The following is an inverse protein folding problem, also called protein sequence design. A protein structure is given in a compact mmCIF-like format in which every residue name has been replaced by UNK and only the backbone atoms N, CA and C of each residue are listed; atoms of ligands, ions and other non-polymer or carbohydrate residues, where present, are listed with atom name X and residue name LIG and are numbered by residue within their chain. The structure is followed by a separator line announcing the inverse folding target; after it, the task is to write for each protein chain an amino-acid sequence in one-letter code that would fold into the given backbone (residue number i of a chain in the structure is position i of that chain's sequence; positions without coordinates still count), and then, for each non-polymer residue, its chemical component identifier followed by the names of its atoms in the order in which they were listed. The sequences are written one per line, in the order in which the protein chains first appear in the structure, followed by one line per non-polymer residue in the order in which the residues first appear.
data_IF_276102096098
#
_entry.id   IF_276102096098
#
_cell.length_a   1.000
_cell.length_b   1.000
_cell.length_c   1.000
_cell.angle_alpha   90.00
_cell.angle_beta   90.00
_cell.angle_gamma   90.00
#
_symmetry.space_group_name_H-M   'P 1'
#
loop_
_entity.id
_entity.type
_entity.pdbx_description
1 polymer ?
#
# COMPACT_ATOMS: atom_id res chain seq x y z
N UNK A 1 11.27 -20.63 5.44
CA UNK A 1 10.71 -20.20 4.84
C UNK A 1 10.07 -18.62 4.45
N UNK A 2 10.06 -18.25 3.24
CA UNK A 2 9.64 -17.18 3.55
C UNK A 2 7.98 -16.48 4.00
N UNK A 3 7.87 -15.41 4.32
CA UNK A 3 6.65 -14.90 4.85
C UNK A 3 4.99 -14.78 3.97
N UNK A 4 6.12 -15.02 2.73
CA UNK A 4 5.07 -15.28 1.45
C UNK A 4 4.58 -16.77 1.08
N UNK A 5 5.99 -17.60 1.43
CA UNK A 5 5.01 -18.76 0.95
C UNK A 5 4.41 -19.32 1.99
N UNK A 6 4.50 -19.04 3.53
CA UNK A 6 3.94 -19.58 4.02
C UNK A 6 2.43 -19.07 4.23
N UNK A 7 1.93 -17.72 3.74
CA UNK A 7 0.79 -17.13 3.92
C UNK A 7 0.38 -17.80 2.25
N UNK A 8 1.19 -18.13 1.34
CA UNK A 8 0.28 -19.17 -0.16
C UNK A 8 0.06 -20.21 0.29
N UNK A 9 0.86 -20.99 1.30
CA UNK A 9 0.72 -22.26 1.57
C UNK A 9 -0.61 -22.54 2.51
N UNK A 10 -0.83 -21.53 3.29
CA UNK A 10 -2.04 -21.56 4.24
C UNK A 10 -3.37 -21.33 3.59
N UNK A 11 -2.96 -20.16 2.53
CA UNK A 11 -4.42 -20.15 1.63
C UNK A 11 -4.59 -21.35 0.74
N UNK A 12 -3.65 -21.76 0.40
CA UNK A 12 -4.07 -23.07 -0.49
C UNK A 12 -3.98 -24.19 0.46
N UNK A 13 -3.77 -24.26 1.85
CA UNK A 13 -4.36 -25.53 2.28
C UNK A 13 -5.94 -25.46 2.68
N UNK A 14 -6.28 -24.08 2.55
CA UNK A 14 -7.70 -23.50 3.43
C UNK A 14 -8.80 -23.87 2.09
N UNK A 15 -8.40 -23.39 0.85
CA UNK A 15 -9.07 -23.82 -0.55
C UNK A 15 -9.17 -25.11 -0.56
N UNK A 16 -8.18 -25.96 -0.40
CA UNK A 16 -8.36 -27.94 -0.77
C UNK A 16 -9.85 -28.38 0.11
N UNK A 17 -9.85 -27.47 1.73
CA UNK A 17 -10.62 -27.55 2.65
C UNK A 17 -12.25 -27.40 2.27
N UNK A 18 -12.29 -26.06 1.46
CA UNK A 18 -13.60 -25.04 1.65
C UNK A 18 -13.31 -24.55 0.04
N UNK A 19 -13.36 -25.61 -1.06
CA UNK A 19 -13.41 -25.13 -2.46
C UNK A 19 -14.56 -23.69 -3.28
N UNK A 20 -15.80 -24.06 -2.41
CA UNK A 20 -16.94 -22.82 -2.83
C UNK A 20 -16.40 -21.44 -1.76
N UNK A 21 -15.09 -21.81 -1.46
CA UNK A 21 -14.95 -20.42 -0.41
C UNK A 21 -14.61 -18.83 -1.49
N UNK A 22 -15.19 -17.83 -1.52
CA UNK A 22 -14.86 -17.00 -1.83
C UNK A 22 -13.59 -16.12 -2.78
N UNK A 23 -12.96 -16.00 -3.46
CA UNK A 23 -11.44 -15.65 -3.40
C UNK A 23 -11.27 -14.06 -4.19
N UNK A 24 -10.23 -13.33 -2.94
CA UNK A 24 -9.76 -11.88 -3.28
C UNK A 24 -8.90 -11.97 -3.29
N UNK A 25 -8.18 -11.16 -4.49
CA UNK A 25 -6.99 -11.13 -5.32
C UNK A 25 -6.26 -10.26 -4.94
N UNK A 26 -5.22 -10.30 -3.95
CA UNK A 26 -4.00 -9.13 -3.25
C UNK A 26 -2.80 -9.40 -3.56
N UNK A 27 -1.63 -7.92 -4.07
CA UNK A 27 -1.05 -8.37 -4.35
C UNK A 27 0.37 -7.75 -2.94
N UNK A 28 0.97 -8.63 -2.56
CA UNK A 28 1.90 -8.47 -1.54
C UNK A 28 2.83 -7.96 -2.23
N UNK A 29 3.81 -6.67 -1.00
CA UNK A 29 4.83 -5.92 -1.26
C UNK A 29 5.46 -5.99 -0.54
N UNK A 30 6.97 -6.09 -0.72
CA UNK A 30 8.11 -5.59 0.18
C UNK A 30 9.08 -4.87 -0.65
N UNK A 31 10.06 -4.76 0.30
CA UNK A 31 11.38 -3.67 -0.76
C UNK A 31 12.70 -5.09 -0.74
N UNK A 32 13.57 -4.92 -2.49
CA UNK A 32 14.69 -5.75 -2.32
C UNK A 32 15.28 -4.98 -2.65
N UNK A 33 16.81 -5.45 -2.12
CA UNK A 33 18.22 -4.65 -3.26
C UNK A 33 17.73 -5.75 -4.64
N UNK A 34 18.15 -4.67 -5.55
CA UNK A 34 18.12 -5.34 -6.64
C UNK A 34 17.01 -5.75 -7.91
N UNK A 35 16.91 -6.22 -8.93
CA UNK A 35 16.20 -6.48 -9.37
C UNK A 35 15.37 -5.00 -10.61
N UNK A 36 14.56 -5.38 -10.98
CA UNK A 36 13.28 -4.51 -12.17
C UNK A 36 12.19 -4.49 -11.82
N UNK A 37 11.61 -3.33 -10.77
CA UNK A 37 10.21 -3.19 -10.38
C UNK A 37 9.75 -1.55 -11.07
N UNK A 38 8.80 -1.45 -11.12
CA UNK A 38 7.97 -0.45 -11.58
C UNK A 38 7.48 0.22 -10.19
N UNK A 39 7.02 -0.40 -9.64
CA UNK A 39 7.20 -0.09 -7.94
C UNK A 39 8.45 0.23 -7.52
N UNK A 40 8.38 1.33 -6.85
CA UNK A 40 9.63 1.62 -5.81
C UNK A 40 9.47 3.03 -4.95
N UNK A 41 9.82 2.66 -3.38
CA UNK A 41 9.79 3.45 -2.52
C UNK A 41 11.07 4.52 -2.87
N UNK A 42 10.57 5.50 -2.35
CA UNK A 42 11.60 7.12 -2.50
C UNK A 42 11.87 7.22 -3.94
N UNK A 43 13.24 7.84 -4.18
CA UNK A 43 13.31 8.47 -6.07
C UNK A 43 12.58 9.46 -6.89
N UNK A 44 12.51 9.82 -7.44
CA UNK A 44 11.30 10.71 -8.39
C UNK A 44 10.47 10.69 -8.56
N UNK A 45 9.22 11.30 -8.21
CA UNK A 45 7.93 10.98 -8.83
C UNK A 45 8.58 11.41 -10.52
N UNK A 46 7.63 10.94 -11.26
CA UNK A 46 7.41 11.20 -12.87
C UNK A 46 5.95 11.59 -12.80
N UNK A 47 5.92 12.24 -14.21
CA UNK A 47 4.51 12.47 -14.41
C UNK A 47 3.44 13.30 -13.92
N UNK A 48 4.38 14.38 -13.21
CA UNK A 48 3.38 15.41 -12.32
C UNK A 48 3.43 16.23 -13.28
N UNK A 49 2.15 17.36 -13.33
CA UNK A 49 1.74 18.48 -13.91
C UNK A 49 2.45 19.30 -12.95
N UNK A 50 2.23 19.35 -11.85
CA UNK A 50 2.11 20.71 -10.98
C UNK A 50 2.95 19.88 -9.51
N UNK A 51 4.11 20.16 -8.97
CA UNK A 51 4.12 19.28 -7.64
C UNK A 51 3.19 19.51 -6.61
N UNK A 52 3.02 18.48 -5.49
CA UNK A 52 1.71 18.40 -4.59
C UNK A 52 2.20 19.20 -3.75
N UNK A 53 1.70 20.19 -3.34
CA UNK A 53 2.30 21.56 -1.85
C UNK A 53 1.14 21.24 -1.01
N UNK A 54 1.41 21.60 0.46
CA UNK A 54 0.80 21.98 1.65
C UNK A 54 1.20 23.28 1.62
N UNK A 55 0.15 23.89 2.08
CA UNK A 55 0.32 25.26 2.64
C UNK A 55 1.29 26.35 2.08
N UNK A 56 1.90 26.27 0.73
CA UNK A 56 2.63 26.14 -0.22
C UNK A 56 3.92 25.53 0.16
N UNK A 57 4.18 24.65 0.33
CA UNK A 57 5.67 24.26 0.60
C UNK A 57 5.23 22.80 0.10
N UNK A 58 6.64 22.32 -0.68
CA UNK A 58 6.10 21.40 -1.91
C UNK A 58 6.23 19.77 -0.50
N UNK A 59 5.40 18.78 -1.09
CA UNK A 59 5.55 17.54 -0.43
C UNK A 59 6.46 16.64 -0.31
N UNK A 60 6.58 15.52 -0.27
CA UNK A 60 8.05 14.88 -0.05
C UNK A 60 7.31 13.71 -1.07
N UNK A 61 7.73 13.61 -2.16
CA UNK A 61 7.55 11.74 -2.38
C UNK A 61 8.33 10.90 -2.13
N UNK A 62 7.27 9.75 -1.68
CA UNK A 62 7.36 8.63 -0.48
C UNK A 62 7.76 7.57 -1.31
N UNK A 63 6.10 7.37 -2.49
CA UNK A 63 6.69 5.60 -3.04
C UNK A 63 5.79 5.57 -4.35
N UNK A 64 5.88 4.93 -5.67
CA UNK A 64 5.17 4.82 -6.58
C UNK A 64 4.92 2.94 -6.68
N UNK A 65 3.50 3.00 -7.03
CA UNK A 65 3.17 1.29 -7.28
C UNK A 65 2.51 1.46 -8.20
N UNK A 66 3.01 0.02 -9.05
CA UNK A 66 2.29 -0.17 -9.96
C UNK A 66 1.31 -1.29 -9.61
N UNK A 67 -0.20 -0.66 -10.46
CA UNK A 67 -1.07 -0.94 -10.08
C UNK A 67 -2.07 -1.95 -10.91
N UNK A 68 -1.40 -2.47 -11.84
CA UNK A 68 -1.97 -3.22 -13.08
C UNK A 68 -2.18 -4.24 -12.80
N UNK A 69 -1.71 -5.00 -11.90
CA UNK A 69 -1.80 -6.53 -11.01
C UNK A 69 -2.93 -6.25 -10.46
N UNK A 70 -3.92 -5.25 -10.29
CA UNK A 70 -5.40 -4.95 -9.62
C UNK A 70 -6.68 -5.74 -10.48
N UNK A 71 -7.43 -6.23 -9.81
CA UNK A 71 -8.86 -6.72 -11.11
C UNK A 71 -9.34 -5.21 -11.66
N UNK A 72 -9.59 -4.18 -11.02
CA UNK A 72 -9.74 -3.38 -11.33
C UNK A 72 -9.35 -2.05 -10.85
N UNK A 73 -7.97 -1.49 -11.45
CA UNK A 73 -6.88 -0.96 -11.46
C UNK A 73 -7.70 0.76 -11.69
N UNK A 74 -7.37 1.98 -10.88
CA UNK A 74 -7.85 2.91 -11.04
C UNK A 74 -7.12 3.80 -11.59
N UNK A 75 -6.00 3.34 -12.46
CA UNK A 75 -4.70 3.88 -13.32
C UNK A 75 -3.75 2.85 -13.17
N UNK A 76 -2.82 3.16 -14.31
CA UNK A 76 -1.43 1.83 -14.35
C UNK A 76 -0.35 2.20 -13.24
N UNK A 77 -0.20 3.27 -12.00
CA UNK A 77 0.47 3.68 -11.51
C UNK A 77 0.02 4.08 -10.06
N UNK A 78 0.29 4.31 -9.25
CA UNK A 78 0.21 5.45 -8.14
C UNK A 78 1.46 5.72 -7.35
N UNK A 79 1.11 7.46 -7.02
CA UNK A 79 2.27 7.79 -6.38
C UNK A 79 1.67 8.40 -4.96
N UNK A 80 2.31 8.08 -4.22
CA UNK A 80 2.02 8.75 -2.75
C UNK A 80 3.18 10.11 -2.31
N UNK A 81 2.72 11.54 -1.90
CA UNK A 81 3.15 12.44 -1.38
C UNK A 81 2.85 12.70 0.08
N UNK A 82 3.85 12.97 0.75
CA UNK A 82 2.75 13.63 2.36
C UNK A 82 4.22 14.90 2.94
N UNK A 83 3.39 15.65 3.68
CA UNK A 83 4.15 17.08 3.45
C UNK A 83 5.19 16.85 4.38
N UNK A 84 5.45 16.23 5.60
CA UNK A 84 6.51 15.72 6.00
C UNK A 84 6.71 14.13 6.28
N UNK A 85 7.63 13.58 6.00
CA UNK A 85 7.79 12.06 6.36
C UNK A 85 7.93 11.97 7.34
N UNK A 86 9.13 12.48 8.37
CA UNK A 86 9.32 12.61 9.62
C UNK A 86 8.27 13.15 10.49
N UNK A 87 7.42 13.98 10.41
CA UNK A 87 6.70 14.60 11.08
C UNK A 87 5.00 14.27 10.19
N UNK A 88 4.85 13.10 9.92
CA UNK A 88 3.27 13.03 9.15
C UNK A 88 1.99 12.93 9.84
N UNK A 89 1.78 14.22 9.43
CA UNK A 89 0.15 14.38 10.05
C UNK A 89 -0.89 13.74 9.47
N UNK A 90 -1.12 13.06 8.54
CA UNK A 90 -1.73 12.04 7.58
C UNK A 90 -2.38 11.22 8.56
N UNK A 91 -2.65 11.67 10.05
CA UNK A 91 -3.37 10.27 10.90
C UNK A 91 -5.08 11.06 10.91
N UNK A 92 -5.47 11.42 9.82
CA UNK A 92 -6.76 11.70 9.10
C UNK A 92 -7.46 11.96 7.95
N UNK A 93 -8.32 11.07 7.26
CA UNK A 93 -9.03 10.87 5.91
C UNK A 93 -9.06 12.49 5.45
N UNK A 94 -8.52 12.61 4.42
CA UNK A 94 -8.85 13.83 3.54
C UNK A 94 -8.44 15.47 4.74
N UNK A 95 -7.29 15.34 5.11
CA UNK A 95 -6.78 16.35 6.00
C UNK A 95 -5.33 17.14 5.15
N UNK A 96 -5.25 16.92 4.29
CA UNK A 96 -4.58 17.41 2.77
C UNK A 96 -2.45 17.03 3.24
N UNK A 97 -3.14 16.72 4.24
CA UNK A 97 -1.60 15.89 4.82
C UNK A 97 -0.28 14.65 3.59
N UNK A 98 -1.13 14.08 3.28
CA UNK A 98 -1.00 13.10 1.89
C UNK A 98 -2.28 13.64 0.78
N UNK A 99 -1.06 13.78 -0.40
CA UNK A 99 -2.11 13.36 -1.89
C UNK A 99 -1.25 12.21 -2.53
N UNK A 100 -2.53 11.74 -3.44
CA UNK A 100 -2.58 10.81 -4.18
C UNK A 100 -2.28 10.96 -5.24
N UNK A 101 -1.39 10.45 -6.03
CA UNK A 101 -1.34 10.89 -8.16
C UNK A 101 -1.31 9.82 -8.57
N UNK A 102 -2.50 9.49 -9.56
CA UNK A 102 -2.92 8.88 -10.37
C UNK A 102 -2.00 8.72 -11.72
N UNK A 103 -2.05 7.88 -12.46
CA UNK A 103 -1.15 7.85 -13.62
C UNK A 103 -1.61 6.93 -14.95
N UNK A 104 -1.81 7.01 -16.00
CA UNK A 104 -2.01 6.36 -17.03
C UNK A 104 -0.74 6.62 -18.41
N UNK A 105 -0.08 5.28 -18.70
CA UNK A 105 0.18 5.31 -20.11
C UNK A 105 2.25 5.78 -19.49
N UNK A 106 2.65 6.00 -20.45
CA UNK A 106 4.82 5.39 -20.45
C UNK A 106 5.30 6.58 -19.79
N UNK A 107 5.74 6.73 -18.78
CA UNK A 107 6.39 7.81 -18.39
C UNK A 107 7.11 8.57 -19.26
N UNK A 108 6.78 9.99 -19.27
CA UNK A 108 7.47 11.11 -20.00
C UNK A 108 6.94 12.44 -19.41
N UNK A 109 8.34 12.62 -18.58
CA UNK A 109 8.65 13.99 -18.27
C UNK A 109 9.75 13.95 -16.87
N UNK A 110 10.88 13.88 -16.91
CA UNK A 110 11.21 14.37 -16.09
C UNK A 110 10.99 15.63 -15.02
N UNK A 111 10.45 16.09 -14.28
CA UNK A 111 10.00 17.00 -13.45
C UNK A 111 11.57 17.43 -12.62
N UNK A 112 12.21 18.34 -12.18
CA UNK A 112 13.31 18.55 -11.54
C UNK A 112 12.22 18.77 -9.92
N UNK A 113 12.52 17.56 -8.87
CA UNK A 113 11.57 17.78 -7.64
C UNK A 113 12.50 19.31 -7.02
N UNK A 114 11.56 19.84 -6.88
CA UNK A 114 11.39 21.07 -5.28
C UNK A 114 12.93 20.80 -4.03
N UNK A 115 12.19 19.19 -3.54
CA UNK A 115 12.86 18.61 -2.25
C UNK A 115 13.80 17.40 -3.27
N UNK A 116 14.99 17.72 -2.52
CA UNK A 116 16.15 16.00 -2.32
C UNK A 116 15.36 14.92 -2.38
N UNK A 117 15.15 13.58 -3.44
CA UNK A 117 14.47 12.70 -3.52
C UNK A 117 14.96 12.06 -2.12
N UNK A 118 14.36 11.05 -1.63
CA UNK A 118 14.59 9.67 -0.67
C UNK A 118 15.39 8.91 -1.41
N UNK A 119 16.50 8.18 -1.10
CA UNK A 119 16.80 7.28 -1.89
C UNK A 119 16.04 5.74 -2.52
N UNK A 120 16.08 5.73 -3.99
CA UNK A 120 15.19 4.90 -3.89
C UNK A 120 15.38 3.69 -4.08
N UNK A 121 14.21 2.86 -3.99
CA UNK A 121 14.33 1.14 -3.72
C UNK A 121 13.64 0.73 -4.24
N UNK A 122 13.57 -0.20 -4.46
CA UNK A 122 12.69 -1.42 -6.05
C UNK A 122 12.04 -2.16 -4.68
N UNK A 123 10.64 -1.60 -5.16
CA UNK A 123 9.33 -2.41 -4.67
C UNK A 123 9.14 -4.16 -5.35
N UNK A 124 9.02 -5.14 -4.85
CA UNK A 124 8.69 -6.18 -5.55
C UNK A 124 7.09 -6.70 -5.38
N UNK A 125 6.69 -7.60 -5.89
CA UNK A 125 5.15 -7.69 -6.39
C UNK A 125 5.09 -8.94 -6.73
N UNK A 126 3.86 -9.88 -5.38
CA UNK A 126 3.25 -10.66 -6.01
C UNK A 126 1.83 -10.83 -5.97
N UNK A 127 1.37 -11.40 -7.01
CA UNK A 127 -0.21 -11.36 -6.49
C UNK A 127 -0.41 -13.25 -5.68
N UNK A 128 -1.39 -13.02 -4.99
CA UNK A 128 -1.95 -14.37 -4.24
C UNK A 128 -3.76 -13.91 -4.47
N UNK A 129 -4.34 -15.33 -4.23
CA UNK A 129 -5.93 -15.47 -3.95
C UNK A 129 -5.71 -15.86 -2.38
N UNK A 130 -6.78 -15.02 -1.78
CA UNK A 130 -6.84 -15.30 0.05
C UNK A 130 -8.41 -15.44 -0.46
N UNK A 131 -8.92 -16.16 0.82
CA UNK A 131 -10.14 -16.35 1.10
C UNK A 131 -10.86 -14.48 1.45
N UNK A 132 -12.34 -14.24 1.04
CA UNK A 132 -12.19 -13.16 1.46
C UNK A 132 -13.02 -12.87 2.33
N UNK A 133 -13.22 -13.87 3.28
CA UNK A 133 -13.48 -13.79 4.54
C UNK A 133 -12.68 -13.40 5.90
N UNK A 134 -11.28 -13.43 5.35
CA UNK A 134 -10.23 -12.86 6.19
C UNK A 134 -10.30 -11.12 6.02
N UNK A 135 -11.05 -10.95 5.73
CA UNK A 135 -11.41 -9.03 5.59
C UNK A 135 -12.15 -9.14 6.44
N UNK A 136 -13.07 -9.56 6.99
CA UNK A 136 -13.94 -9.14 8.14
C UNK A 136 -13.75 -8.65 9.68
N UNK A 137 -14.66 -8.36 10.16
CA UNK A 137 -13.86 -7.83 11.45
C UNK A 137 -13.07 -9.06 12.19
N UNK A 138 -13.67 -10.05 12.42
CA UNK A 138 -13.67 -11.26 12.70
C UNK A 138 -13.30 -12.38 12.04
N UNK A 139 -12.08 -12.90 12.15
CA UNK A 139 -11.92 -14.06 11.00
C UNK A 139 -12.72 -15.37 11.49
N UNK A 140 -13.78 -16.01 10.64
CA UNK A 140 -14.44 -17.07 11.70
C UNK A 140 -14.38 -18.38 11.97
N UNK A 141 -12.75 -18.50 11.76
CA UNK A 141 -12.45 -19.83 12.31
C UNK A 141 -10.67 -19.86 12.75
N UNK A 142 -10.10 -20.17 13.22
CA UNK A 142 -8.70 -20.83 13.18
C UNK A 142 -7.51 -20.25 12.30
N UNK A 143 -8.13 -21.27 11.11
CA UNK A 143 -6.94 -21.37 9.92
C UNK A 143 -7.55 -19.52 9.31
N UNK A 144 -8.45 -18.79 9.05
CA UNK A 144 -8.88 -17.91 8.57
C UNK A 144 -8.20 -16.87 9.51
N UNK A 145 -7.98 -17.05 10.78
CA UNK A 145 -7.73 -16.38 11.71
C UNK A 145 -5.94 -15.88 11.72
N UNK A 146 -5.07 -16.83 11.17
CA UNK A 146 -3.97 -17.59 10.97
C UNK A 146 -3.51 -16.40 9.87
N UNK A 147 -4.17 -17.08 8.60
CA UNK A 147 -4.06 -16.13 6.99
C UNK A 147 -4.41 -14.67 7.24
N UNK A 148 -5.24 -14.19 7.80
CA UNK A 148 -5.95 -12.91 8.55
C UNK A 148 -4.25 -12.15 9.33
N UNK A 149 -3.63 -12.75 10.48
CA UNK A 149 -2.75 -12.45 10.99
C UNK A 149 -1.61 -11.97 10.04
N UNK A 150 -0.92 -13.56 9.43
CA UNK A 150 0.05 -13.16 8.64
C UNK A 150 -0.62 -12.11 7.62
N UNK A 151 -1.65 -11.93 6.63
CA UNK A 151 -1.80 -10.63 5.64
C UNK A 151 -1.43 -9.16 6.57
N UNK A 152 -1.92 -9.31 8.12
CA UNK A 152 -1.74 -8.11 8.43
C UNK A 152 -0.30 -7.59 8.84
N UNK A 153 0.75 -8.38 8.41
CA UNK A 153 2.20 -7.99 9.08
C UNK A 153 2.55 -7.87 7.50
N UNK A 154 1.91 -7.64 6.67
CA UNK A 154 2.30 -7.73 5.48
C UNK A 154 1.73 -6.19 4.53
N UNK A 155 2.53 -5.94 3.87
CA UNK A 155 1.93 -4.64 2.82
C UNK A 155 1.52 -5.49 1.59
N UNK A 156 0.08 -5.06 1.10
CA UNK A 156 -0.61 -5.08 0.05
C UNK A 156 -1.39 -4.01 -0.51
N UNK A 157 -1.55 -4.62 -2.03
CA UNK A 157 -2.79 -3.79 -2.62
C UNK A 157 -3.44 -4.94 -2.79
N UNK A 158 -4.81 -4.30 -3.36
CA UNK A 158 -5.85 -5.14 -3.26
C UNK A 158 -6.78 -5.74 -1.87
N UNK A 159 -7.79 -6.40 -2.08
CA UNK A 159 -9.03 -6.89 -1.26
C UNK A 159 -9.68 -6.32 -0.81
N UNK A 160 -9.45 -5.82 1.10
CA UNK A 160 -10.23 -4.59 2.22
C UNK A 160 -8.91 -4.24 2.88
N UNK A 161 -9.52 -3.40 3.43
CA UNK A 161 -8.77 -3.02 4.69
C UNK A 161 -8.39 -3.63 5.74
N UNK A 162 -7.26 -3.71 6.21
CA UNK A 162 -7.33 -4.46 7.64
C UNK A 162 -6.98 -3.91 9.14
N UNK A 163 -8.37 -2.97 9.34
CA UNK A 163 -7.86 -1.43 10.20
C UNK A 163 -6.99 -2.09 11.50
N UNK A 164 -6.72 -1.45 12.21
CA UNK A 164 -5.47 -1.51 13.16
C UNK A 164 -6.73 -0.78 14.48
N UNK A 165 -7.59 0.06 14.49
CA UNK A 165 -8.18 1.40 15.92
C UNK A 165 -9.48 0.71 15.30
N UNK A 166 -10.08 1.35 14.16
CA UNK A 166 -11.30 1.51 13.83
C UNK A 166 -12.08 1.85 11.84
N UNK A 167 -13.20 1.81 11.73
CA UNK A 167 -13.45 1.88 10.32
C UNK A 167 -13.55 3.43 9.88
N UNK A 168 -12.39 4.13 10.06
CA UNK A 168 -12.25 5.41 9.51
C UNK A 168 -12.31 6.12 8.46
N UNK A 169 -12.95 5.19 7.11
CA UNK A 169 -13.27 5.78 5.37
C UNK A 169 -13.70 4.46 4.83
N UNK A 170 -14.65 5.04 4.27
CA UNK A 170 -15.60 3.84 3.43
C UNK A 170 -15.33 4.73 1.66
N UNK A 171 -14.01 3.92 1.16
CA UNK A 171 -14.16 4.71 -0.31
C UNK A 171 -13.43 3.33 -0.86
N UNK A 172 -12.83 3.43 -2.17
CA UNK A 172 -12.29 2.59 -2.83
C UNK A 172 -10.96 2.30 -2.53
N UNK A 173 -10.70 0.95 -1.90
CA UNK A 173 -9.64 0.21 -0.89
C UNK A 173 -8.75 0.17 -2.18
N UNK A 174 -7.08 0.79 -2.48
CA UNK A 174 -6.09 0.25 -3.24
C UNK A 174 -5.37 -0.83 -2.11
N UNK A 175 -4.95 -0.26 -1.19
CA UNK A 175 -3.98 -1.23 -0.20
C UNK A 175 -3.65 -0.50 0.77
N UNK A 176 -3.04 -1.32 1.58
CA UNK A 176 -2.18 -0.88 2.75
C UNK A 176 -0.84 -1.00 2.91
N UNK A 177 0.03 -0.36 3.64
CA UNK A 177 2.16 -0.56 3.92
C UNK A 177 1.92 -0.09 5.53
N UNK A 178 3.15 -0.29 6.28
CA UNK A 178 3.99 -0.09 7.01
C UNK A 178 5.23 0.27 6.93
N UNK A 179 5.94 0.94 7.67
CA UNK A 179 7.21 1.71 7.42
C UNK A 179 8.31 0.72 7.27
N UNK A 180 7.92 -0.76 7.18
CA UNK A 180 8.88 -1.75 6.53
C UNK A 180 9.19 -1.48 5.09
N UNK A 181 7.65 -0.87 4.58
CA UNK A 181 8.05 -0.73 2.95
C UNK A 181 8.29 0.89 2.78
N UNK A 182 8.31 1.80 3.90
CA UNK A 182 8.11 2.75 3.34
C UNK A 182 9.28 3.59 4.99
N UNK A 183 10.38 3.53 5.20
CA UNK A 183 11.48 3.60 6.37
C UNK A 183 11.40 5.01 6.77
N UNK A 184 11.64 5.55 5.38
CA UNK A 184 11.69 7.56 6.26
C UNK A 184 10.35 8.38 6.30
N UNK A 185 8.85 7.11 6.41
CA UNK A 185 8.13 7.81 6.99
C UNK A 185 7.29 7.03 7.84
N UNK A 186 7.67 8.23 9.21
CA UNK A 186 6.79 8.11 10.34
C UNK A 186 5.35 7.66 10.87
N UNK A 187 5.09 6.66 11.23
CA UNK A 187 3.31 5.88 11.55
C UNK A 187 3.41 6.06 12.55
N UNK A 188 3.92 6.56 13.82
CA UNK A 188 3.50 6.13 14.73
C UNK A 188 4.16 4.64 15.59
N UNK A 189 4.12 4.34 16.36
CA UNK A 189 4.45 3.11 17.04
C UNK A 189 3.47 1.71 16.62
N UNK A 190 4.19 0.84 15.33
CA UNK A 190 3.34 0.07 14.51
C UNK A 190 2.73 0.51 13.75
N UNK A 191 2.69 1.45 13.15
CA UNK A 191 1.61 2.07 12.37
C UNK A 191 1.41 1.53 11.02
N UNK A 192 0.24 1.91 10.07
CA UNK A 192 -0.28 1.02 8.85
C UNK A 192 -0.75 2.50 8.18
N UNK A 193 -0.41 2.84 7.46
CA UNK A 193 -0.80 3.83 6.31
C UNK A 193 -1.84 2.93 5.41
N UNK A 194 -3.06 3.22 4.53
CA UNK A 194 -4.11 3.17 4.20
C UNK A 194 -4.39 3.74 2.89
N UNK A 195 -4.20 3.11 1.94
CA UNK A 195 -4.90 3.77 0.42
C UNK A 195 -5.80 3.84 -0.12
N UNK A 196 -6.78 5.04 -0.20
CA UNK A 196 -7.77 4.67 -1.25
C UNK A 196 -7.40 5.51 -2.42
N UNK A 197 -8.15 5.42 -3.41
CA UNK A 197 -8.63 6.07 -4.45
C UNK A 197 -8.79 7.71 -4.34
N UNK A 198 -9.49 8.20 -3.23
CA UNK A 198 -9.93 9.71 -2.83
C UNK A 198 -8.69 10.26 -1.89
N UNK A 199 -8.30 8.96 -0.93
CA UNK A 199 -7.30 9.96 0.04
C UNK A 199 -6.30 8.81 0.68
N UNK A 200 -5.22 9.14 1.23
CA UNK A 200 -4.48 8.46 2.31
C UNK A 200 -4.01 8.83 3.61
N UNK A 201 -4.37 7.85 4.45
CA UNK A 201 -4.14 8.41 6.17
C UNK A 201 -3.52 7.28 6.94
N UNK A 202 -3.05 7.49 8.29
CA UNK A 202 -2.53 6.24 8.71
C UNK A 202 -2.94 6.14 9.98
N UNK A 203 -3.02 4.82 10.48
CA UNK A 203 -3.53 4.43 12.01
C UNK A 203 -2.33 3.89 13.04
N UNK A 204 -1.75 4.25 14.06
CA UNK A 204 -1.33 3.16 14.90
C UNK A 204 -1.89 2.48 16.29
N UNK A 205 -0.92 2.23 17.00
CA UNK A 205 -1.22 1.90 17.82
C UNK A 205 -1.03 3.10 19.68
#
# INVERSE_FOLDING_TARGET
MNKYESLQQAAQAYFAQNPEAKQEKVILLWREEGGSSLSYYGGQASQLRDWPERQGQPMQHVLRLDLRQLPQPPADFLSLFVANPADNEAFLPFNDSSQLHFHTGQAAMPNTPPIAPLASQMIQQKALMLPSEIFGWEAPNEALKAIRQQLFNCSYLGGQPLWLQSDEHHGAFIGQFDERLAPDLNLGDSGLMYLFEDTAFWQCY
#
